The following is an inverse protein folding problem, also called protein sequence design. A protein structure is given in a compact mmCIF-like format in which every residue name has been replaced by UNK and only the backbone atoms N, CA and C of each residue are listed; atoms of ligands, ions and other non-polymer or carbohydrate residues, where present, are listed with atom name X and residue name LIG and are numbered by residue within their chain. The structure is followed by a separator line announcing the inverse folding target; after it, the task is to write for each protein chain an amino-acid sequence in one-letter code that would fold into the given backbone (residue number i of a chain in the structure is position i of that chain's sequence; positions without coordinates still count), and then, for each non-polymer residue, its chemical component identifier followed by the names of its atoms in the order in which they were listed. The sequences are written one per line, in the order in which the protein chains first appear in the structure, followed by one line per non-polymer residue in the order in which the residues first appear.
data_IF_284329472508
#
_entry.id   IF_284329472508
#
_cell.length_a   1.000
_cell.length_b   1.000
_cell.length_c   1.000
_cell.angle_alpha   90.00
_cell.angle_beta   90.00
_cell.angle_gamma   90.00
#
_symmetry.space_group_name_H-M   'P 1'
#
loop_
_entity.id
_entity.type
_entity.pdbx_description
1 polymer ?
#
# COMPACT_ATOMS: atom_id res chain seq x y z
N UNK A 1 -3.67 26.14 -14.23
CA UNK A 1 -3.39 25.66 -14.15
C UNK A 1 -3.24 25.13 -14.06
N UNK A 2 -3.62 24.85 -13.93
CA UNK A 2 -4.07 24.43 -13.49
C UNK A 2 -4.11 23.42 -14.10
N UNK A 3 -3.97 22.83 -14.63
CA UNK A 3 -4.05 22.11 -15.71
C UNK A 3 -4.11 20.51 -14.93
N UNK A 4 -3.97 20.61 -13.53
CA UNK A 4 -3.85 19.83 -13.03
C UNK A 4 -5.22 18.69 -13.02
N UNK A 5 -6.14 19.48 -13.15
CA UNK A 5 -7.57 18.59 -12.92
C UNK A 5 -7.77 17.66 -13.65
N UNK A 6 -7.34 17.55 -14.69
CA UNK A 6 -7.69 15.99 -15.68
C UNK A 6 -6.60 15.35 -15.59
N UNK A 7 -5.32 15.37 -15.28
CA UNK A 7 -4.39 14.40 -14.59
C UNK A 7 -4.62 14.00 -13.48
N UNK A 8 -5.23 14.47 -12.94
CA UNK A 8 -5.53 13.93 -11.40
C UNK A 8 -7.24 13.48 -11.06
N UNK A 9 -7.69 13.48 -11.82
CA UNK A 9 -9.17 13.15 -11.80
C UNK A 9 -8.83 11.82 -11.20
N UNK A 10 -9.30 11.79 -9.95
CA UNK A 10 -9.17 10.41 -9.58
C UNK A 10 -10.53 9.67 -9.64
N UNK A 11 -11.68 10.33 -9.99
CA UNK A 11 -12.85 9.56 -10.48
C UNK A 11 -12.02 9.12 -11.86
N UNK A 12 -12.04 9.24 -12.67
CA UNK A 12 -11.14 8.53 -14.04
C UNK A 12 -10.60 7.73 -13.61
N UNK A 13 -9.44 7.59 -12.90
CA UNK A 13 -8.50 6.42 -12.64
C UNK A 13 -8.95 5.74 -11.39
N UNK A 14 -9.78 5.48 -10.57
CA UNK A 14 -10.47 5.08 -10.17
C UNK A 14 -11.76 3.81 -10.28
N UNK A 15 -12.58 4.80 -10.88
CA UNK A 15 -13.73 4.34 -11.16
C UNK A 15 -13.76 3.70 -13.54
N UNK A 16 -12.99 4.51 -14.04
CA UNK A 16 -12.87 4.08 -15.24
C UNK A 16 -12.05 3.22 -15.63
N UNK A 17 -10.54 3.44 -15.03
CA UNK A 17 -9.62 2.34 -14.64
C UNK A 17 -9.23 2.18 -13.59
N UNK A 18 -9.29 0.84 -13.34
CA UNK A 18 -9.10 0.73 -12.18
C UNK A 18 -7.85 0.68 -11.86
N UNK A 19 -6.88 0.95 -10.71
CA UNK A 19 -5.72 0.67 -10.81
C UNK A 19 -5.17 -0.68 -10.20
N UNK A 20 -4.35 -1.39 -11.10
CA UNK A 20 -4.20 -2.54 -10.61
C UNK A 20 -2.40 -2.74 -10.00
N UNK A 21 -2.44 -3.88 -9.38
CA UNK A 21 -1.04 -4.04 -8.86
C UNK A 21 0.28 -3.53 -9.75
N UNK A 22 -0.06 -4.51 -10.92
CA UNK A 22 0.56 -3.89 -11.81
C UNK A 22 1.16 -2.52 -12.25
N UNK A 23 0.28 -1.90 -12.38
CA UNK A 23 0.63 -0.21 -12.69
C UNK A 23 0.98 0.25 -10.79
N UNK A 24 0.35 -0.33 -10.41
CA UNK A 24 0.84 0.53 -8.80
C UNK A 24 2.16 0.21 -8.85
N UNK A 25 2.72 -1.10 -9.39
CA UNK A 25 3.80 -1.21 -9.28
C UNK A 25 5.15 -0.29 -10.21
N UNK A 26 4.54 0.21 -10.95
CA UNK A 26 5.31 1.42 -12.02
C UNK A 26 5.00 2.41 -11.56
N UNK A 27 4.25 2.78 -10.60
CA UNK A 27 4.63 4.10 -10.18
C UNK A 27 5.92 4.51 -9.15
N UNK A 28 5.92 5.80 -9.52
CA UNK A 28 7.18 6.62 -8.27
C UNK A 28 6.40 6.18 -6.54
N UNK A 29 7.47 6.10 -5.95
CA UNK A 29 7.02 5.91 -4.95
C UNK A 29 5.83 7.11 -4.05
N UNK A 30 6.21 8.11 -4.46
CA UNK A 30 5.29 9.32 -4.01
C UNK A 30 4.11 9.19 -4.57
N UNK A 31 3.71 8.47 -5.80
CA UNK A 31 2.56 8.44 -6.43
C UNK A 31 1.81 6.94 -5.21
N UNK A 32 2.97 6.59 -5.25
CA UNK A 32 2.40 5.26 -4.73
C UNK A 32 2.14 5.18 -3.28
N UNK A 33 2.66 6.23 -2.74
CA UNK A 33 1.68 6.10 -1.26
C UNK A 33 0.65 7.19 -1.22
N UNK A 34 0.36 8.01 -2.17
CA UNK A 34 -0.87 8.60 -2.70
C UNK A 34 -1.70 7.73 -3.02
N UNK A 35 -1.71 6.98 -3.87
CA UNK A 35 -2.96 5.71 -3.81
C UNK A 35 -3.29 5.52 -2.72
N UNK A 36 -2.47 4.67 -2.02
CA UNK A 36 -2.81 3.97 -0.64
C UNK A 36 -2.90 4.96 0.02
N UNK A 37 -3.23 6.21 0.21
CA UNK A 37 -3.59 7.18 1.56
C UNK A 37 -5.05 7.80 0.51
N UNK A 38 -5.19 7.43 -0.28
CA UNK A 38 -6.68 7.56 -1.02
C UNK A 38 -7.38 6.55 -1.15
N UNK A 39 -7.10 5.83 -1.19
CA UNK A 39 -7.75 4.22 -1.49
C UNK A 39 -7.74 3.22 -0.54
N UNK A 40 -6.81 3.12 -0.14
CA UNK A 40 -6.16 2.12 0.76
C UNK A 40 -6.94 1.78 2.49
N UNK A 41 -7.38 0.60 2.72
CA UNK A 41 -7.74 0.26 3.65
C UNK A 41 -6.53 -0.24 4.90
N UNK A 42 -6.34 0.21 5.65
CA UNK A 42 -5.32 -0.45 6.62
C UNK A 42 -5.38 -1.50 7.39
N UNK A 43 -4.37 -2.96 7.29
CA UNK A 43 -4.68 -4.27 7.23
C UNK A 43 -4.03 -3.90 8.53
N UNK A 44 -3.15 -3.98 8.62
CA UNK A 44 -1.83 -4.42 9.68
C UNK A 44 -0.57 -4.06 9.68
N UNK A 45 0.02 -3.88 10.59
CA UNK A 45 1.64 -3.46 10.67
C UNK A 45 2.50 -4.78 10.97
N UNK A 46 3.85 -5.20 10.40
CA UNK A 46 4.45 -6.11 10.81
C UNK A 46 5.65 -5.28 11.44
N UNK A 47 6.01 -5.30 12.33
CA UNK A 47 7.87 -4.97 13.02
C UNK A 47 8.66 -5.69 12.75
N UNK A 48 9.56 -4.96 11.78
CA UNK A 48 10.86 -5.84 11.69
C UNK A 48 11.82 -4.92 11.80
N UNK A 49 13.23 -5.54 12.05
CA UNK A 49 13.98 -4.83 12.58
C UNK A 49 14.27 -3.54 12.63
N UNK A 50 14.45 -2.68 11.27
CA UNK A 50 14.53 -1.10 11.45
C UNK A 50 13.58 -0.69 10.47
N UNK A 51 12.54 -1.63 10.73
CA UNK A 51 11.28 -1.07 9.37
C UNK A 51 9.88 -1.61 10.27
N UNK A 52 8.80 -0.75 9.93
CA UNK A 52 7.70 -0.91 9.66
C UNK A 52 7.33 -1.53 8.70
N UNK A 53 6.10 -2.31 8.26
CA UNK A 53 5.38 -2.73 6.93
C UNK A 53 4.43 -2.45 7.17
N UNK A 54 3.45 -1.57 6.41
CA UNK A 54 2.02 -1.00 6.93
C UNK A 54 1.77 -1.66 5.82
N UNK A 55 0.62 -2.95 5.63
CA UNK A 55 -0.27 -3.62 4.79
C UNK A 55 -1.36 -2.81 4.78
N UNK A 56 -2.16 -2.68 3.53
CA UNK A 56 -3.10 -2.21 2.80
C UNK A 56 -3.97 -2.87 1.91
N UNK A 57 -5.46 -2.67 1.72
CA UNK A 57 -6.11 -3.21 0.96
C UNK A 57 -6.28 -2.14 -0.46
N UNK A 58 -6.12 -1.95 -1.45
CA UNK A 58 -6.42 -1.40 -2.52
C UNK A 58 -7.29 -1.63 -3.38
N UNK A 59 -8.81 -1.40 -3.92
CA UNK A 59 -9.31 -2.08 -4.54
C UNK A 59 -9.44 -3.81 -4.38
N UNK A 60 -8.76 -4.54 -5.31
CA UNK A 60 -8.77 -6.14 -4.99
C UNK A 60 -7.58 -6.34 -5.33
N UNK A 61 -6.36 -5.57 -4.53
CA UNK A 61 -5.18 -6.25 -4.56
C UNK A 61 -4.75 -5.65 -3.42
N UNK A 62 -3.36 -5.70 -2.63
CA UNK A 62 -2.60 -5.43 -1.53
C UNK A 62 -1.30 -4.39 -2.03
N UNK A 63 -0.95 -3.92 -0.74
CA UNK A 63 -0.06 -3.13 -0.98
C UNK A 63 0.99 -3.26 0.20
N UNK A 64 1.69 -3.22 0.56
CA UNK A 64 3.07 -3.15 1.69
C UNK A 64 3.59 -1.71 1.59
N UNK A 65 4.01 -0.87 2.21
CA UNK A 65 4.44 0.00 2.47
C UNK A 65 5.26 0.22 3.83
N UNK A 66 6.63 0.43 3.04
CA UNK A 66 8.13 -0.29 4.11
C UNK A 66 8.09 1.37 4.67
N UNK A 67 8.19 1.57 6.18
CA UNK A 67 8.64 2.76 6.65
C UNK A 67 10.25 2.40 7.71
N UNK A 68 11.29 3.28 6.97
CA UNK A 68 12.52 2.74 7.62
C UNK A 68 12.34 4.02 8.67
N UNK A 69 12.15 3.50 9.95
CA UNK A 69 12.49 3.50 11.56
C UNK A 69 13.29 4.70 11.91
N UNK A 70 14.66 4.14 11.17
CA UNK A 70 16.28 5.17 11.04
C UNK A 70 15.51 6.41 10.87
N UNK A 71 15.61 6.75 9.37
CA UNK A 71 15.53 7.64 8.54
C UNK A 71 14.51 8.33 8.89
N UNK A 72 13.24 7.83 9.29
CA UNK A 72 11.68 8.29 9.91
C UNK A 72 10.40 8.55 8.35
N UNK A 73 10.99 7.81 7.74
CA UNK A 73 10.31 8.28 6.21
C UNK A 73 10.01 6.93 5.62
N UNK A 74 9.37 7.11 4.35
CA UNK A 74 8.92 5.80 3.30
C UNK A 74 10.05 5.17 2.48
N UNK A 75 10.51 3.70 3.17
CA UNK A 75 11.70 3.62 1.81
C UNK A 75 10.92 3.14 0.79
N UNK A 76 10.03 2.17 0.68
CA UNK A 76 9.27 2.27 -0.60
C UNK A 76 8.14 1.06 -0.69
N UNK A 77 7.54 0.94 -1.31
CA UNK A 77 6.32 0.39 -1.35
C UNK A 77 6.08 -0.45 -2.57
N UNK A 78 5.38 -2.01 -2.73
CA UNK A 78 5.10 -2.41 -3.33
C UNK A 78 3.93 -3.19 -3.49
N UNK A 79 3.43 -3.95 -4.25
CA UNK A 79 1.64 -4.08 -4.40
C UNK A 79 2.20 -5.79 -4.78
N UNK A 80 1.02 -6.31 -4.35
CA UNK A 80 0.86 -7.76 -4.85
C UNK A 80 -0.88 -8.46 -4.72
N UNK A 81 -0.98 -9.26 -5.58
CA UNK A 81 -2.29 -10.22 -5.35
C UNK A 81 -2.77 -10.92 -5.05
N UNK A 82 -0.99 -11.66 -4.20
CA UNK A 82 -1.46 -13.11 -3.35
C UNK A 82 -1.87 -12.73 -1.77
N UNK A 83 -2.73 -13.29 -1.53
CA UNK A 83 -2.99 -13.09 -0.14
C UNK A 83 -2.13 -13.67 1.22
N UNK A 84 -1.42 -14.14 0.68
CA UNK A 84 -0.47 -15.33 0.93
C UNK A 84 0.33 -14.56 1.44
N UNK A 85 0.69 -13.37 0.73
CA UNK A 85 2.28 -12.31 0.88
C UNK A 85 1.88 -11.44 2.38
N UNK A 86 0.68 -11.84 2.99
CA UNK A 86 0.56 -11.72 3.84
C UNK A 86 1.25 -12.31 5.01
N UNK A 87 1.12 -13.23 5.26
CA UNK A 87 1.64 -13.88 6.25
C UNK A 87 2.57 -13.10 7.32
N UNK A 88 3.70 -12.75 6.58
CA UNK A 88 4.79 -11.71 7.73
C UNK A 88 3.77 -10.88 8.39
N UNK A 89 2.74 -10.75 8.22
CA UNK A 89 1.70 -10.00 9.14
C UNK A 89 1.40 -10.79 9.73
N UNK A 90 0.53 -11.87 9.67
CA UNK A 90 -0.15 -13.11 11.03
C UNK A 90 0.83 -13.42 11.70
N UNK A 91 1.80 -14.02 11.27
CA UNK A 91 2.67 -14.76 11.65
C UNK A 91 3.89 -13.26 12.85
N UNK A 92 4.25 -11.94 12.52
CA UNK A 92 4.56 -11.38 13.21
C UNK A 92 2.77 -10.72 14.37
N UNK A 93 1.91 -10.71 13.83
CA UNK A 93 0.37 -10.47 15.07
C UNK A 93 0.76 -11.49 16.11
N UNK A 94 1.16 -12.56 15.39
CA UNK A 94 1.21 -13.99 16.65
C UNK A 94 0.17 -14.13 17.52
N UNK A 95 -0.98 -13.43 17.11
CA UNK A 95 -2.07 -13.28 17.93
C UNK A 95 -3.30 -14.80 17.06
N UNK A 96 -3.27 -15.13 18.29
CA UNK A 96 -4.40 -16.54 18.31
C UNK A 96 -5.69 -16.18 18.59
N UNK A 97 -6.30 -15.66 17.74
CA UNK A 97 -7.51 -14.78 17.60
C UNK A 97 -8.64 -16.22 18.62
N UNK A 98 -8.74 -17.00 18.59
CA UNK A 98 -8.96 -18.17 19.51
C UNK A 98 -8.39 -18.51 21.03
N UNK A 99 -7.04 -17.82 21.02
CA UNK A 99 -6.48 -18.30 22.37
C UNK A 99 -7.40 -17.33 23.59
#
# INVERSE_FOLDING_TARGET
MDDYPEAYNLSDFYEGNKLSFSSFNQCELESQVFHIMNIGTYIGTAVQREHYALYYQLNDFYACLFHNLEEDRVSHCYAFDDPDELNPLWDQLDIDPFA
#
